data_IF_149665483764
#
_entry.id   IF_149665483764
#
_cell.length_a   1.000
_cell.length_b   1.000
_cell.length_c   1.000
_cell.angle_alpha   90.00
_cell.angle_beta   90.00
_cell.angle_gamma   90.00
#
_symmetry.space_group_name_H-M   'P 1'
#
loop_
_entity.id
_entity.type
_entity.pdbx_description
1 polymer ?
#
# COMPACT_ATOMS: atom_id res chain seq x y z
N UNK A 1 28.45 -51.35 -54.72
CA UNK A 1 29.53 -49.96 -54.18
C UNK A 1 28.58 -48.86 -53.38
N UNK A 2 27.76 -49.26 -52.34
CA UNK A 2 26.73 -48.10 -51.94
C UNK A 2 26.89 -47.76 -50.67
N UNK A 3 26.92 -46.17 -50.78
CA UNK A 3 27.27 -45.54 -49.71
C UNK A 3 26.38 -45.23 -49.20
N UNK A 4 25.46 -45.61 -47.99
CA UNK A 4 24.66 -44.97 -47.10
C UNK A 4 25.29 -43.91 -46.60
N UNK A 5 24.73 -42.75 -46.72
CA UNK A 5 24.63 -41.52 -45.81
C UNK A 5 23.70 -41.43 -44.66
N UNK A 6 24.30 -41.64 -43.34
CA UNK A 6 23.25 -41.29 -42.05
C UNK A 6 23.20 -39.96 -41.79
N UNK A 7 22.46 -39.29 -42.29
CA UNK A 7 22.30 -38.11 -41.78
C UNK A 7 21.21 -37.95 -40.12
N UNK A 8 22.43 -37.56 -39.28
CA UNK A 8 22.19 -37.20 -37.85
C UNK A 8 21.29 -36.00 -37.83
N UNK A 9 20.02 -36.11 -37.82
CA UNK A 9 19.05 -34.41 -37.58
C UNK A 9 19.56 -34.44 -36.13
N UNK A 10 20.37 -33.43 -35.90
CA UNK A 10 20.63 -32.95 -34.32
C UNK A 10 19.31 -31.74 -34.21
N UNK A 11 18.36 -32.72 -33.55
CA UNK A 11 17.52 -31.47 -32.80
C UNK A 11 18.07 -30.42 -32.06
N UNK A 12 18.21 -29.54 -32.51
CA UNK A 12 18.34 -27.89 -31.26
C UNK A 12 17.35 -27.67 -30.18
N UNK A 13 17.06 -28.41 -29.61
CA UNK A 13 15.36 -27.69 -28.44
C UNK A 13 16.03 -26.53 -28.01
N UNK A 14 15.28 -25.49 -28.89
CA UNK A 14 15.19 -24.17 -28.08
C UNK A 14 14.31 -23.66 -27.34
N UNK A 15 14.61 -24.09 -25.86
CA UNK A 15 13.96 -23.50 -24.60
C UNK A 15 14.16 -22.13 -24.59
N UNK A 16 13.21 -21.47 -25.20
CA UNK A 16 12.69 -20.22 -24.79
C UNK A 16 11.92 -20.39 -23.15
N UNK A 17 12.89 -20.02 -22.55
CA UNK A 17 12.57 -19.20 -21.22
C UNK A 17 11.99 -17.70 -21.56
N UNK A 18 11.01 -18.09 -20.78
CA UNK A 18 10.12 -16.70 -21.19
C UNK A 18 9.94 -16.34 -19.65
N UNK A 19 11.43 -15.44 -19.57
CA UNK A 19 11.34 -14.05 -18.57
C UNK A 19 10.15 -13.70 -18.30
N UNK A 20 9.09 -14.28 -17.69
CA UNK A 20 8.28 -13.31 -17.66
C UNK A 20 8.59 -12.23 -16.35
N UNK A 21 9.03 -11.20 -16.67
CA UNK A 21 8.57 -10.18 -15.65
C UNK A 21 7.73 -10.55 -14.37
N UNK A 22 8.09 -11.09 -13.31
CA UNK A 22 7.13 -11.11 -12.18
C UNK A 22 7.08 -9.65 -11.66
N UNK A 23 5.89 -9.22 -12.28
CA UNK A 23 5.32 -7.46 -11.97
C UNK A 23 4.56 -7.79 -10.58
N UNK A 24 5.56 -7.31 -9.75
CA UNK A 24 4.80 -7.25 -8.49
C UNK A 24 3.47 -7.02 -8.15
N UNK A 25 2.13 -7.93 -7.67
CA UNK A 25 1.39 -7.48 -7.88
C UNK A 25 0.83 -6.72 -7.37
N UNK A 26 0.18 -5.64 -8.42
CA UNK A 26 -0.64 -4.23 -8.56
C UNK A 26 -1.55 -4.29 -7.22
N UNK A 27 -0.94 -3.02 -6.05
CA UNK A 27 -1.79 -2.78 -4.92
C UNK A 27 -2.75 -2.38 -5.86
N UNK A 28 -4.06 -3.10 -5.01
CA UNK A 28 -5.48 -2.53 -5.71
C UNK A 28 -5.63 -0.88 -5.01
N UNK A 29 -6.86 -0.16 -5.42
CA UNK A 29 -7.19 1.10 -4.41
C UNK A 29 -8.25 0.56 -4.96
N UNK A 30 -9.62 0.49 -4.06
CA UNK A 30 -10.73 0.90 -4.37
C UNK A 30 -11.36 1.88 -5.31
N UNK A 31 -12.48 1.98 -5.84
CA UNK A 31 -12.60 2.43 -7.00
C UNK A 31 -13.49 4.20 -6.19
N UNK A 32 -14.22 3.63 -5.06
CA UNK A 32 -14.54 4.73 -4.07
C UNK A 32 -14.09 4.57 -2.87
N UNK A 33 -14.29 5.68 -1.64
CA UNK A 33 -14.13 6.00 -0.20
C UNK A 33 -15.30 6.20 -0.15
N UNK A 34 -16.05 6.09 0.50
CA UNK A 34 -17.41 7.12 1.11
C UNK A 34 -18.00 7.22 -0.44
N UNK A 35 -18.37 8.21 -0.30
CA UNK A 35 -19.33 9.07 -1.54
C UNK A 35 -18.14 9.75 -2.79
N UNK A 36 -16.85 9.19 -2.16
CA UNK A 36 -15.94 10.23 -3.26
C UNK A 36 -15.14 8.66 -4.32
N UNK A 37 -15.37 9.31 -5.54
CA UNK A 37 -14.46 8.62 -6.54
C UNK A 37 -13.53 8.74 -6.71
N UNK A 38 -12.43 7.74 -7.17
CA UNK A 38 -10.76 7.84 -7.26
C UNK A 38 -10.71 8.20 -8.51
N UNK A 39 -9.59 9.44 -8.31
CA UNK A 39 -10.00 10.72 -9.73
C UNK A 39 -8.11 10.70 -10.17
N UNK A 40 -7.44 10.10 -9.18
CA UNK A 40 -6.20 9.87 -9.52
C UNK A 40 -5.02 8.56 -8.58
N UNK A 41 -3.94 8.39 -9.39
CA UNK A 41 -3.61 6.79 -8.63
C UNK A 41 -1.77 7.59 -9.20
N UNK A 42 -0.91 7.56 -8.36
CA UNK A 42 0.40 7.27 -8.51
C UNK A 42 1.01 5.71 -7.81
N UNK A 43 2.00 5.33 -8.70
CA UNK A 43 2.51 3.80 -8.27
C UNK A 43 3.60 4.08 -8.07
N UNK A 44 4.46 3.06 -8.04
CA UNK A 44 5.77 2.48 -7.97
C UNK A 44 7.04 3.48 -7.73
N UNK A 45 7.77 3.88 -8.64
CA UNK A 45 9.46 4.62 -8.27
C UNK A 45 8.41 6.49 -7.55
N UNK A 46 7.70 7.02 -8.19
CA UNK A 46 6.45 8.21 -7.79
C UNK A 46 6.45 8.32 -6.32
N UNK A 47 5.39 7.26 -6.58
CA UNK A 47 5.02 6.93 -4.93
C UNK A 47 6.14 6.91 -4.02
N UNK A 48 7.45 6.01 -4.24
CA UNK A 48 7.48 5.59 -3.17
C UNK A 48 8.73 6.95 -2.66
N UNK A 49 8.86 7.90 -3.45
CA UNK A 49 9.67 8.95 -3.82
C UNK A 49 8.77 9.98 -2.89
N UNK A 50 7.55 10.22 -2.83
CA UNK A 50 6.39 10.92 -2.31
C UNK A 50 6.53 10.32 -0.50
N UNK A 51 6.39 9.35 -0.52
CA UNK A 51 6.61 8.18 0.66
C UNK A 51 8.03 8.73 1.43
N UNK A 52 9.02 8.53 0.81
CA UNK A 52 10.20 8.42 1.20
C UNK A 52 10.62 10.05 1.93
N UNK A 53 10.06 10.97 1.07
CA UNK A 53 9.48 12.83 1.28
C UNK A 53 8.96 13.05 2.04
N UNK A 54 8.08 12.34 2.70
CA UNK A 54 7.20 12.50 3.89
C UNK A 54 7.56 11.94 5.08
N UNK A 55 8.47 11.07 5.25
CA UNK A 55 9.16 10.48 6.38
C UNK A 55 10.72 11.63 6.45
N UNK A 56 10.78 12.17 5.58
CA UNK A 56 12.48 12.78 5.60
C UNK A 56 13.78 12.06 5.15
N UNK A 57 13.42 10.15 4.84
CA UNK A 57 14.00 9.13 4.71
C UNK A 57 13.43 7.83 4.13
N UNK A 58 14.56 7.40 3.35
CA UNK A 58 14.08 6.35 2.73
C UNK A 58 13.47 5.01 3.59
N UNK A 59 12.37 4.69 3.23
CA UNK A 59 11.48 3.78 4.43
C UNK A 59 11.56 2.37 3.36
N UNK A 60 12.14 0.93 3.77
CA UNK A 60 12.37 0.03 3.36
C UNK A 60 10.22 -0.36 2.80
N UNK A 61 10.29 -0.65 1.73
CA UNK A 61 9.08 -0.64 1.14
C UNK A 61 9.08 -1.72 -0.09
N UNK A 62 8.45 -2.41 -0.75
CA UNK A 62 8.66 -3.39 -1.88
C UNK A 62 7.57 -2.38 -2.85
N UNK A 63 6.27 -1.81 -2.60
CA UNK A 63 5.67 -1.38 -3.09
C UNK A 63 4.93 0.03 -2.61
N UNK A 64 4.48 0.59 -3.19
CA UNK A 64 3.85 2.15 -3.10
C UNK A 64 2.81 2.50 -3.75
N UNK A 65 1.68 2.95 -3.55
CA UNK A 65 0.24 3.52 -4.67
C UNK A 65 -0.18 4.35 -3.22
N UNK A 66 -0.40 5.77 -4.41
CA UNK A 66 -1.20 6.93 -3.33
C UNK A 66 -2.28 7.02 -3.99
N UNK A 67 -3.44 7.06 -4.08
CA UNK A 67 -4.52 6.99 -4.73
C UNK A 67 -5.47 8.50 -4.02
N UNK A 68 -5.74 9.48 -5.26
CA UNK A 68 -6.46 10.65 -4.91
C UNK A 68 -8.36 10.50 -4.59
N UNK A 69 -9.15 10.83 -4.21
CA UNK A 69 -10.41 10.72 -4.30
C UNK A 69 -11.00 12.06 -3.71
N UNK A 70 -12.57 12.38 -4.36
CA UNK A 70 -12.77 13.46 -5.30
C UNK A 70 -12.02 14.67 -5.93
N UNK A 71 -12.63 15.67 -6.34
CA UNK A 71 -11.87 16.57 -7.25
C UNK A 71 -11.29 17.79 -6.08
N UNK A 72 -12.59 18.56 -5.40
CA UNK A 72 -12.10 19.79 -4.81
C UNK A 72 -11.39 19.45 -3.49
N UNK A 73 -12.00 18.83 -2.64
CA UNK A 73 -11.35 18.14 -1.17
C UNK A 73 -10.92 16.66 -1.02
N UNK A 74 -9.69 16.24 -1.45
CA UNK A 74 -8.96 15.22 -1.97
C UNK A 74 -8.93 14.26 -0.35
N UNK A 75 -9.58 13.50 -0.85
CA UNK A 75 -9.04 12.32 0.45
C UNK A 75 -8.09 11.19 -0.15
N UNK A 76 -7.12 10.81 0.61
CA UNK A 76 -5.47 10.78 0.10
C UNK A 76 -5.67 8.93 0.58
N UNK A 77 -5.15 7.84 -0.36
CA UNK A 77 -5.50 6.43 0.42
C UNK A 77 -3.83 6.07 0.33
N UNK A 78 -3.07 6.05 1.17
CA UNK A 78 -1.37 5.54 1.17
C UNK A 78 -1.67 4.48 1.53
N UNK A 79 -1.11 3.28 0.62
CA UNK A 79 -0.69 1.80 0.77
C UNK A 79 0.54 1.45 0.25
N UNK A 80 1.61 0.79 1.46
CA UNK A 80 2.86 0.71 1.45
C UNK A 80 3.08 -1.22 2.05
N UNK A 81 3.29 -1.72 0.98
CA UNK A 81 3.24 -3.32 0.73
C UNK A 81 5.30 -3.69 1.24
N UNK A 82 5.31 -4.30 2.57
CA UNK A 82 6.53 -4.71 2.89
C UNK A 82 6.85 -6.39 2.32
N UNK A 83 7.68 -6.60 2.55
CA UNK A 83 8.45 -7.84 2.10
C UNK A 83 7.69 -9.15 2.92
N UNK A 84 7.34 -8.68 4.19
CA UNK A 84 6.77 -9.73 5.21
C UNK A 84 5.86 -9.20 5.93
N UNK A 85 4.73 -9.81 6.76
CA UNK A 85 4.43 -9.19 7.73
C UNK A 85 4.66 -8.72 9.16
N UNK A 86 5.80 -9.32 9.26
CA UNK A 86 6.95 -8.71 10.75
C UNK A 86 7.25 -7.38 10.13
N UNK A 87 7.93 -7.73 9.04
CA UNK A 87 8.82 -5.85 8.49
C UNK A 87 7.41 -4.79 8.80
N UNK A 88 6.24 -5.36 8.32
CA UNK A 88 5.19 -4.35 8.05
C UNK A 88 4.66 -4.09 9.61
N UNK A 89 4.20 -5.00 10.72
CA UNK A 89 4.08 -4.70 11.54
C UNK A 89 5.35 -4.25 12.37
N UNK A 90 6.04 -4.33 12.34
CA UNK A 90 7.54 -2.95 13.18
C UNK A 90 7.53 -2.00 12.59
N UNK A 91 7.20 -1.37 10.93
CA UNK A 91 6.69 -0.17 10.81
C UNK A 91 6.28 0.36 11.42
N UNK A 92 4.72 -0.21 11.31
CA UNK A 92 3.71 0.51 12.08
C UNK A 92 3.85 0.45 13.59
N UNK A 93 4.57 -0.40 14.42
CA UNK A 93 4.50 -0.37 15.74
C UNK A 93 5.04 0.89 15.84
N UNK A 94 6.50 1.27 15.67
CA UNK A 94 7.47 2.59 15.40
C UNK A 94 6.74 3.60 14.85
N UNK A 95 5.61 3.44 13.98
CA UNK A 95 5.28 4.79 14.09
C UNK A 95 3.99 5.22 14.70
N UNK A 96 3.57 4.48 15.06
CA UNK A 96 2.36 5.05 16.13
C UNK A 96 2.85 5.34 17.85
N UNK A 97 4.06 4.22 18.19
CA UNK A 97 4.90 4.83 19.23
C UNK A 97 5.35 6.09 18.93
N UNK A 98 6.09 6.54 17.60
CA UNK A 98 6.50 7.90 17.89
C UNK A 98 5.46 8.70 17.81
N UNK A 99 4.38 8.79 17.01
CA UNK A 99 2.90 9.63 16.96
C UNK A 99 2.52 9.62 18.21
N UNK A 100 2.51 8.50 19.35
CA UNK A 100 1.80 8.80 20.58
C UNK A 100 3.18 9.38 21.27
N UNK A 101 4.37 9.69 21.43
CA UNK A 101 5.24 10.13 22.14
C UNK A 101 5.31 11.69 21.74
N UNK A 102 4.81 12.07 20.52
CA UNK A 102 5.23 13.22 20.41
C UNK A 102 4.64 14.31 20.71
N UNK A 103 4.97 15.20 21.60
CA UNK A 103 4.21 16.41 22.44
C UNK A 103 4.02 17.63 21.35
N UNK A 104 4.66 17.45 20.43
CA UNK A 104 4.50 18.64 19.28
C UNK A 104 4.26 17.77 17.84
N UNK A 105 3.22 17.85 17.15
CA UNK A 105 3.51 17.57 15.42
C UNK A 105 2.51 18.00 15.16
N UNK A 106 2.06 17.27 13.73
CA UNK A 106 0.73 17.50 13.12
C UNK A 106 -0.01 16.69 13.21
N UNK A 107 -0.21 15.76 13.93
CA UNK A 107 -1.00 14.92 14.23
C UNK A 107 -1.47 14.62 16.27
N UNK A 108 -2.67 15.08 16.32
CA UNK A 108 -3.35 14.79 17.71
C UNK A 108 -4.39 13.43 18.05
N UNK A 109 -4.46 13.89 19.23
CA UNK A 109 -5.52 12.67 19.40
C UNK A 109 -5.36 11.36 18.64
N UNK A 110 -4.61 10.54 18.85
CA UNK A 110 -4.46 9.19 18.62
C UNK A 110 -5.25 8.30 19.39
N UNK A 111 -5.99 7.63 18.74
CA UNK A 111 -7.14 6.89 19.52
C UNK A 111 -6.77 5.07 18.88
N UNK A 112 -6.63 4.47 19.60
CA UNK A 112 -7.19 2.84 18.53
C UNK A 112 -8.76 2.53 18.76
N UNK A 113 -9.25 2.01 17.06
CA UNK A 113 -10.87 1.71 17.33
C UNK A 113 -11.11 0.62 18.21
N UNK A 114 -12.31 0.87 19.01
CA UNK A 114 -12.70 -0.41 19.92
C UNK A 114 -13.25 -1.49 18.89
N UNK A 115 -14.10 -1.27 18.18
CA UNK A 115 -14.70 -1.94 16.80
C UNK A 115 -13.70 -3.10 15.95
N UNK A 116 -12.40 -2.74 15.93
CA UNK A 116 -11.44 -3.50 14.80
C UNK A 116 -10.62 -3.93 16.03
N UNK A 117 -10.96 -3.98 17.75
CA UNK A 117 -10.29 -4.67 18.34
C UNK A 117 -9.12 -3.88 18.76
N UNK A 118 -8.95 -2.29 18.28
CA UNK A 118 -7.29 -1.67 18.73
C UNK A 118 -6.44 -1.72 17.71
N UNK A 119 -6.70 -2.61 16.56
CA UNK A 119 -5.94 -2.87 15.28
C UNK A 119 -5.83 -1.35 14.73
N UNK A 120 -6.78 -0.53 14.69
CA UNK A 120 -7.41 0.50 13.50
C UNK A 120 -6.30 1.86 14.56
N UNK A 121 -6.06 2.44 13.88
CA UNK A 121 -5.85 4.37 14.47
C UNK A 121 -6.39 5.24 14.01
N UNK A 122 -7.17 6.13 14.46
CA UNK A 122 -7.56 7.10 14.42
C UNK A 122 -6.91 8.46 15.01
N UNK A 123 -6.20 9.38 14.10
CA UNK A 123 -5.42 10.42 14.62
C UNK A 123 -6.23 11.66 13.91
N UNK A 124 -6.14 13.14 14.62
CA UNK A 124 -6.73 14.49 13.83
C UNK A 124 -5.60 14.88 13.06
N UNK A 125 -5.48 15.51 12.33
CA UNK A 125 -4.42 16.55 11.79
C UNK A 125 -4.06 17.02 10.22
N UNK A 126 -3.21 18.09 9.99
CA UNK A 126 -2.93 19.01 8.98
C UNK A 126 -5.13 19.32 8.33
N UNK A 127 -5.98 19.30 9.40
CA UNK A 127 -7.35 19.23 9.13
C UNK A 127 -7.95 18.68 8.33
N UNK A 128 -7.46 17.55 8.44
CA UNK A 128 -7.75 15.98 8.58
C UNK A 128 -8.62 14.85 9.66
N UNK A 129 -8.78 14.04 8.93
CA UNK A 129 -9.03 12.25 9.95
C UNK A 129 -8.00 11.38 9.40
N UNK A 130 -7.26 10.73 10.17
CA UNK A 130 -6.83 9.72 9.48
C UNK A 130 -6.77 8.97 10.09
N UNK A 131 -6.77 7.54 9.48
CA UNK A 131 -7.35 6.05 10.07
C UNK A 131 -5.88 5.44 9.31
N UNK A 132 -5.13 4.55 10.31
CA UNK A 132 -3.99 3.93 9.89
C UNK A 132 -3.97 2.62 10.69
N UNK A 133 -3.70 1.28 9.34
CA UNK A 133 -3.76 0.02 10.07
C UNK A 133 -2.75 -0.82 9.10
N UNK A 134 -2.78 -2.05 9.85
CA UNK A 134 -2.44 -3.14 8.83
C UNK A 134 -3.64 -4.37 8.28
N UNK A 135 -3.15 -4.74 6.91
CA UNK A 135 -3.71 -5.27 6.68
C UNK A 135 -2.67 -6.66 5.99
N UNK A 136 -2.05 -7.49 5.96
CA UNK A 136 -1.08 -8.76 6.19
C UNK A 136 0.30 -7.86 6.04
N UNK A 137 0.86 -7.83 4.84
CA UNK A 137 1.80 -7.53 4.52
C UNK A 137 1.94 -5.81 4.52
N UNK A 138 0.66 -5.00 3.95
CA UNK A 138 0.19 -3.99 3.76
C UNK A 138 0.26 -2.55 4.92
N UNK A 139 0.42 -1.46 4.72
CA UNK A 139 0.21 -0.82 5.81
C UNK A 139 -0.52 0.29 4.80
N UNK A 140 -1.41 0.61 5.40
CA UNK A 140 -2.98 1.54 5.15
C UNK A 140 -2.58 3.02 6.36
N UNK A 141 -2.69 3.97 5.16
CA UNK A 141 -3.17 5.01 6.02
C UNK A 141 -4.17 6.25 4.85
N UNK A 142 -5.04 6.31 5.28
CA UNK A 142 -6.23 7.28 4.88
C UNK A 142 -6.57 8.74 5.71
N UNK A 143 -6.12 9.63 4.71
CA UNK A 143 -6.12 11.06 4.99
C UNK A 143 -7.99 11.06 4.52
N UNK A 144 -8.55 11.34 5.07
CA UNK A 144 -9.79 12.15 4.81
C UNK A 144 -10.54 12.99 5.56
N UNK A 145 -11.19 13.97 4.97
CA UNK A 145 -12.22 14.97 5.32
C UNK A 145 -13.71 14.76 5.50
N UNK A 146 -14.01 13.21 4.94
CA UNK A 146 -15.41 12.61 5.40
C UNK A 146 -15.65 12.00 6.79
N UNK A 147 -16.43 11.99 7.43
CA UNK A 147 -16.81 11.78 8.58
C UNK A 147 -17.10 10.07 8.88
N UNK A 148 -16.23 9.52 9.23
CA UNK A 148 -16.13 7.57 9.01
C UNK A 148 -16.81 7.33 10.64
N UNK A 149 -16.28 8.40 11.55
CA UNK A 149 -16.27 8.25 12.98
C UNK A 149 -15.51 7.41 13.12
N UNK A 150 -16.20 5.95 13.82
CA UNK A 150 -15.36 4.92 14.38
C UNK A 150 -15.14 4.05 13.22
N UNK A 151 -15.50 3.67 12.18
CA UNK A 151 -15.49 2.60 11.35
C UNK A 151 -14.93 3.34 10.01
N UNK A 152 -14.02 2.30 9.55
CA UNK A 152 -13.59 2.22 8.07
C UNK A 152 -14.47 2.30 7.04
N UNK A 153 -14.24 2.79 5.53
CA UNK A 153 -15.09 2.51 4.87
C UNK A 153 -15.24 1.09 3.99
N UNK A 154 -16.18 0.83 3.89
CA UNK A 154 -16.84 -0.96 3.64
C UNK A 154 -15.77 -1.07 2.15
N UNK A 155 -15.32 -0.68 0.60
CA UNK A 155 -15.22 -0.72 -0.10
C UNK A 155 -13.19 -0.93 0.18
N UNK A 156 -12.78 -0.33 1.63
CA UNK A 156 -11.33 -0.34 2.00
C UNK A 156 -11.48 -1.54 2.46
N UNK A 157 -12.26 -2.15 3.41
CA UNK A 157 -12.11 -3.53 4.16
C UNK A 157 -12.45 -4.55 3.23
N UNK A 158 -13.02 -4.71 1.83
CA UNK A 158 -13.20 -5.71 1.03
C UNK A 158 -12.11 -5.63 0.52
N UNK A 159 -11.17 -4.49 0.39
CA UNK A 159 -9.62 -5.51 -0.35
C UNK A 159 -8.78 -5.43 0.55
N UNK A 160 -8.78 -4.80 1.82
CA UNK A 160 -7.96 -4.76 3.11
C UNK A 160 -8.52 -5.30 4.23
N UNK A 161 -8.68 -6.48 4.46
CA UNK A 161 -9.56 -7.04 5.89
C UNK A 161 -8.16 -6.92 7.11
N UNK A 162 -8.60 -6.55 7.75
CA UNK A 162 -7.89 -6.58 9.49
C UNK A 162 -7.80 -7.50 9.95
#
# INVERSE_FOLDING_TARGET
MNLSFNLKIIGFVFIIFLLGCLRAPDLLTPEKIGEKERVGEITGKQATRVVNKMHGRSVATDANVIAEYGRDQKDLLFISKYSNQTGAKKAFDLMIAKMASAKKGPFFHLMPLADYKNKVYLTLGMGAMHYIYLSGQSLLWLQTYQSFGDKLPRGLLELYPI
#
